data_IF_996280535664
#
_entry.id   IF_996280535664
#
_cell.length_a   1.000
_cell.length_b   1.000
_cell.length_c   1.000
_cell.angle_alpha   90.00
_cell.angle_beta   90.00
_cell.angle_gamma   90.00
#
_symmetry.space_group_name_H-M   'P 1'
#
loop_
_entity.id
_entity.type
_entity.pdbx_description
1 polymer ?
#
# COMPACT_ATOMS: atom_id res chain seq x y z
N UNK A 1 -20.93 14.11 16.67
CA UNK A 1 -21.83 13.04 16.75
C UNK A 1 -21.24 11.93 15.52
N UNK A 2 -21.42 11.13 15.31
CA UNK A 2 -21.05 10.08 14.15
C UNK A 2 -22.39 9.55 13.61
N UNK A 3 -22.06 10.26 12.00
CA UNK A 3 -23.79 9.93 10.97
C UNK A 3 -23.47 8.25 10.77
N UNK A 4 -22.28 7.86 10.51
CA UNK A 4 -22.70 6.33 11.31
C UNK A 4 -22.36 5.37 12.36
N UNK A 5 -23.39 4.34 12.60
CA UNK A 5 -23.02 3.84 14.11
C UNK A 5 -22.68 2.06 13.61
N UNK A 6 -21.95 1.78 14.74
CA UNK A 6 -21.39 0.27 14.27
C UNK A 6 -22.92 -0.94 15.06
N UNK A 7 -24.20 0.00 15.76
CA UNK A 7 -24.88 -0.78 15.76
C UNK A 7 -25.93 -0.86 14.53
N UNK A 8 -25.39 0.33 14.11
CA UNK A 8 -26.82 0.45 11.81
C UNK A 8 -26.03 0.31 11.16
N UNK A 9 -24.62 -0.34 10.98
CA UNK A 9 -24.04 -0.12 10.11
C UNK A 9 -24.48 -1.34 8.95
N UNK A 10 -24.94 -2.06 9.33
CA UNK A 10 -25.54 -3.34 8.31
C UNK A 10 -26.66 -2.52 7.54
N UNK A 11 -27.82 -1.61 8.60
CA UNK A 11 -28.78 -1.22 8.24
C UNK A 11 -28.43 0.01 7.38
N UNK A 12 -27.46 0.73 7.33
CA UNK A 12 -27.33 1.98 6.88
C UNK A 12 -26.41 1.63 5.19
N UNK A 13 -25.83 0.64 5.50
CA UNK A 13 -25.17 0.49 4.43
C UNK A 13 -26.42 -0.16 3.08
N UNK A 14 -27.83 -1.43 3.71
CA UNK A 14 -28.91 -1.25 3.29
C UNK A 14 -29.68 -0.07 2.57
N UNK A 15 -29.57 0.99 3.62
CA UNK A 15 -30.52 2.05 3.32
C UNK A 15 -29.40 2.37 2.45
N UNK A 16 -28.22 2.98 1.78
CA UNK A 16 -27.09 3.44 0.31
C UNK A 16 -27.29 3.03 -0.70
N UNK A 17 -27.90 1.27 -0.51
CA UNK A 17 -27.43 0.50 -1.79
C UNK A 17 -29.47 0.61 -2.24
N UNK A 18 -30.56 0.76 -0.91
CA UNK A 18 -31.73 1.29 -1.60
C UNK A 18 -32.08 2.71 -2.44
N UNK A 19 -31.06 3.95 -1.94
CA UNK A 19 -31.12 5.02 -2.81
C UNK A 19 -30.63 5.04 -3.91
N UNK A 20 -30.00 3.94 -4.72
CA UNK A 20 -29.54 3.50 -5.57
C UNK A 20 -27.96 3.92 -6.02
N UNK A 21 -27.19 4.62 -5.46
CA UNK A 21 -25.94 4.48 -5.92
C UNK A 21 -25.03 4.12 -5.92
N UNK A 22 -24.69 2.86 -5.50
CA UNK A 22 -23.97 1.57 -5.63
C UNK A 22 -24.70 -0.11 -5.55
N UNK A 23 -24.25 -0.35 -6.30
CA UNK A 23 -24.50 -1.91 -6.43
C UNK A 23 -24.09 -2.82 -5.57
N UNK A 24 -23.40 -2.66 -4.49
CA UNK A 24 -22.93 -3.69 -3.34
C UNK A 24 -21.78 -3.02 -2.33
N UNK A 25 -23.19 -3.70 -0.75
CA UNK A 25 -21.79 -3.30 0.36
C UNK A 25 -20.68 -3.17 0.19
N UNK A 26 -19.97 -4.52 -0.70
CA UNK A 26 -18.31 -3.73 -0.96
C UNK A 26 -18.24 -2.70 -1.60
N UNK A 27 -18.95 -2.39 -2.56
CA UNK A 27 -18.49 -1.32 -3.52
C UNK A 27 -18.72 0.31 -2.22
N UNK A 28 -19.72 0.20 -1.93
CA UNK A 28 -19.71 1.31 -0.38
C UNK A 28 -18.42 1.12 -0.11
N UNK A 29 -18.31 -0.17 1.05
CA UNK A 29 -17.07 0.05 2.02
C UNK A 29 -15.65 0.45 1.05
N UNK A 30 -15.48 0.13 -0.02
CA UNK A 30 -14.17 -0.09 -1.19
C UNK A 30 -14.27 1.98 -1.07
N UNK A 31 -15.23 2.55 -1.71
CA UNK A 31 -15.44 4.24 -2.13
C UNK A 31 -15.24 4.76 -0.68
N UNK A 32 -15.90 4.00 0.67
CA UNK A 32 -15.73 5.01 1.84
C UNK A 32 -13.74 4.54 1.93
N UNK A 33 -13.46 3.43 1.66
CA UNK A 33 -12.06 3.02 2.32
C UNK A 33 -11.17 4.38 1.54
N UNK A 34 -11.76 4.29 0.46
CA UNK A 34 -10.43 4.93 -0.79
C UNK A 34 -10.85 6.68 -0.68
N UNK A 35 -11.83 7.36 -0.01
CA UNK A 35 -12.26 8.79 0.44
C UNK A 35 -11.67 8.61 1.64
N UNK A 36 -11.34 7.38 2.85
CA UNK A 36 -10.53 7.79 3.92
C UNK A 36 -9.41 7.66 3.51
N UNK A 37 -8.50 6.87 2.84
CA UNK A 37 -6.90 6.95 2.66
C UNK A 37 -6.72 8.02 1.93
N UNK A 38 -7.89 8.83 0.91
CA UNK A 38 -7.24 9.84 0.15
C UNK A 38 -7.21 11.22 1.32
N UNK A 39 -8.09 11.41 2.40
CA UNK A 39 -7.75 12.23 3.52
C UNK A 39 -6.73 12.09 4.12
N UNK A 40 -6.24 10.76 4.29
CA UNK A 40 -5.52 10.16 5.47
C UNK A 40 -3.98 10.15 4.73
N UNK A 41 -3.09 10.50 4.14
CA UNK A 41 -1.76 10.28 3.22
C UNK A 41 -1.37 9.16 4.58
N UNK A 42 -0.99 9.96 5.78
CA UNK A 42 -0.30 8.66 6.59
C UNK A 42 -0.79 7.71 7.34
N UNK A 43 -1.97 7.58 6.93
CA UNK A 43 -3.17 6.16 7.32
C UNK A 43 -2.66 5.18 5.94
N UNK A 44 -2.53 5.89 4.56
CA UNK A 44 -2.20 5.17 3.38
C UNK A 44 -1.41 4.92 3.06
N UNK A 45 -0.23 5.46 4.00
CA UNK A 45 1.35 4.98 3.89
C UNK A 45 1.36 3.91 4.31
N UNK A 46 1.23 3.86 5.89
CA UNK A 46 0.80 2.91 6.70
C UNK A 46 0.34 1.53 6.18
N UNK A 47 -0.68 1.64 5.58
CA UNK A 47 -1.53 0.64 4.98
C UNK A 47 -0.81 0.20 3.46
N UNK A 48 0.15 0.93 2.63
CA UNK A 48 0.54 0.00 1.62
C UNK A 48 2.09 -0.26 2.17
N UNK A 49 2.78 0.12 3.19
CA UNK A 49 3.98 -0.43 3.75
C UNK A 49 3.44 -2.23 4.81
N UNK A 50 2.06 -2.30 5.59
CA UNK A 50 1.37 -3.83 5.84
C UNK A 50 1.42 -4.43 4.63
N UNK A 51 1.15 -3.93 3.10
CA UNK A 51 0.43 -4.97 2.46
C UNK A 51 1.80 -5.69 1.85
N UNK A 52 2.79 -4.33 2.05
CA UNK A 52 4.47 -4.84 0.98
C UNK A 52 5.04 -5.87 2.35
N UNK A 53 5.29 -6.06 3.32
CA UNK A 53 5.26 -6.70 4.67
C UNK A 53 4.85 -7.96 4.78
N UNK A 54 3.17 -8.40 4.35
CA UNK A 54 2.85 -9.49 3.94
C UNK A 54 2.57 -10.17 3.11
N UNK A 55 3.47 -9.60 1.60
CA UNK A 55 3.41 -10.33 0.41
C UNK A 55 2.59 -10.07 -0.30
N UNK A 56 1.66 -9.30 0.16
CA UNK A 56 0.22 -9.19 -0.50
C UNK A 56 0.60 -8.06 -1.98
N UNK A 57 1.19 -7.15 -1.76
CA UNK A 57 1.86 -6.45 -2.98
C UNK A 57 3.40 -6.53 -3.12
N UNK A 58 3.27 -6.05 -4.34
CA UNK A 58 5.17 -5.75 -4.18
C UNK A 58 5.58 -4.49 -4.28
N UNK A 59 6.99 -4.41 -3.64
CA UNK A 59 7.32 -3.40 -3.73
C UNK A 59 7.06 -1.92 -4.37
N UNK A 60 7.08 -1.90 -5.71
CA UNK A 60 6.09 -0.82 -6.81
C UNK A 60 4.43 -0.78 -6.62
N UNK A 61 3.92 -1.90 -6.41
CA UNK A 61 2.46 -1.39 -5.83
C UNK A 61 2.78 -1.12 -4.55
N UNK A 62 2.93 -1.19 -3.58
CA UNK A 62 3.47 -0.30 -2.55
C UNK A 62 3.56 0.90 -2.58
N UNK A 63 4.54 1.18 -3.49
CA UNK A 63 5.15 2.56 -3.50
C UNK A 63 3.49 3.58 -4.30
N UNK A 64 3.21 2.64 -5.16
CA UNK A 64 2.34 3.81 -6.26
C UNK A 64 0.77 3.90 -4.89
N UNK A 65 0.61 2.84 -4.11
CA UNK A 65 -0.82 3.07 -3.27
C UNK A 65 -0.28 4.01 -1.82
N UNK A 66 0.96 4.04 -1.63
CA UNK A 66 1.33 5.17 -0.67
C UNK A 66 1.17 6.67 -1.36
N UNK A 67 1.26 7.20 -2.47
CA UNK A 67 1.39 7.74 -3.29
C UNK A 67 2.78 8.51 -3.05
N UNK A 68 3.91 7.75 -2.66
CA UNK A 68 5.16 8.22 -2.72
C UNK A 68 5.83 7.65 -4.12
N UNK A 69 6.94 8.39 -4.59
CA UNK A 69 7.92 7.63 -5.69
C UNK A 69 8.85 6.35 -4.99
N UNK A 70 9.48 5.50 -6.00
CA UNK A 70 9.59 4.23 -5.25
C UNK A 70 10.69 4.46 -4.29
N UNK A 71 11.74 5.22 -4.79
CA UNK A 71 12.95 5.70 -3.42
C UNK A 71 12.88 6.06 -2.58
N UNK A 72 11.55 6.94 -2.42
CA UNK A 72 10.98 7.38 -0.99
C UNK A 72 10.51 6.52 -0.70
N UNK A 73 9.43 5.85 -1.32
CA UNK A 73 8.86 4.83 -0.41
C UNK A 73 9.94 3.70 0.01
N UNK A 74 11.12 3.38 -0.71
CA UNK A 74 12.59 2.35 0.05
C UNK A 74 13.03 3.27 1.31
N UNK A 75 12.91 4.51 1.66
CA UNK A 75 13.70 5.39 2.59
C UNK A 75 12.86 5.04 3.56
N UNK A 76 11.46 5.05 3.42
CA UNK A 76 10.50 4.74 4.35
C UNK A 76 10.66 3.78 4.84
N UNK A 77 10.56 2.67 4.59
CA UNK A 77 11.12 1.51 4.93
C UNK A 77 12.02 0.73 5.38
N UNK A 78 13.14 2.09 5.10
CA UNK A 78 14.62 1.53 5.79
C UNK A 78 14.72 2.54 7.68
N UNK A 79 14.14 3.29 7.27
CA UNK A 79 14.01 4.26 8.73
C UNK A 79 12.60 3.92 9.31
N UNK A 80 11.72 2.57 8.74
CA UNK A 80 11.06 1.52 9.67
C UNK A 80 11.14 0.20 10.09
N UNK A 81 12.58 -0.11 10.06
CA UNK A 81 13.19 -1.24 9.82
C UNK A 81 12.66 -2.62 9.37
N UNK A 82 12.01 -2.08 8.17
CA UNK A 82 11.08 -3.07 7.41
C UNK A 82 12.08 -3.56 6.51
N UNK A 83 12.73 -4.91 6.70
CA UNK A 83 14.03 -5.82 5.75
C UNK A 83 13.39 -5.83 4.23
N UNK A 84 14.17 -5.63 3.87
CA UNK A 84 13.53 -5.70 1.92
C UNK A 84 13.47 -7.24 1.88
N UNK A 85 12.99 -7.95 1.29
CA UNK A 85 13.53 -9.09 0.46
C UNK A 85 13.76 -8.70 -0.65
N UNK A 86 15.62 -9.12 -0.91
CA UNK A 86 15.79 -9.13 -2.18
C UNK A 86 16.62 -10.53 -2.59
N UNK A 87 15.90 -11.02 -3.04
CA UNK A 87 16.33 -12.37 -3.96
C UNK A 87 17.68 -12.18 -4.92
N UNK A 88 18.53 -12.07 -3.93
CA UNK A 88 20.11 -11.87 -5.29
C UNK A 88 21.19 -12.49 -4.34
N UNK A 89 21.58 -13.40 -5.16
CA UNK A 89 22.91 -14.42 -4.83
C UNK A 89 24.01 -13.59 -4.67
N UNK A 90 24.83 -13.71 -3.13
CA UNK A 90 26.22 -13.61 -2.84
C UNK A 90 27.01 -13.40 -4.19
N UNK A 91 26.85 -14.46 -5.33
CA UNK A 91 27.69 -14.61 -6.53
C UNK A 91 27.54 -13.59 -7.81
N UNK A 92 25.95 -13.14 -7.91
CA UNK A 92 25.49 -12.19 -8.80
C UNK A 92 26.07 -10.49 -8.45
N UNK A 93 25.92 -10.31 -7.03
CA UNK A 93 26.89 -9.43 -6.45
C UNK A 93 27.58 -9.06 -7.04
N UNK A 94 28.49 -10.60 -6.55
CA UNK A 94 29.99 -10.19 -6.84
C UNK A 94 30.42 -9.58 -8.21
N UNK A 95 29.44 -10.73 -9.03
CA UNK A 95 29.60 -10.88 -10.57
C UNK A 95 29.40 -9.29 -11.24
N UNK A 96 28.48 -8.46 -10.50
CA UNK A 96 27.85 -7.44 -10.73
C UNK A 96 28.84 -6.44 -10.71
N UNK A 97 29.66 -6.47 -9.40
CA UNK A 97 30.53 -5.42 -8.85
C UNK A 97 31.58 -5.51 -9.80
N UNK A 98 32.79 -6.76 -10.63
CA UNK A 98 33.70 -6.80 -11.13
C UNK A 98 33.08 -6.72 -12.73
N UNK A 99 32.37 -6.58 -13.03
CA UNK A 99 31.48 -6.29 -14.41
C UNK A 99 31.78 -4.34 -14.29
N UNK A 100 30.99 -4.16 -13.48
CA UNK A 100 31.02 -2.43 -13.53
C UNK A 100 33.11 -1.89 -13.40
N UNK A 101 33.68 -2.56 -12.40
CA UNK A 101 35.17 -2.05 -12.60
C UNK A 101 35.99 -2.51 -14.02
N UNK A 102 35.29 -2.98 -14.65
CA UNK A 102 36.12 -3.51 -15.64
C UNK A 102 35.87 -2.56 -16.96
N UNK A 103 34.41 -1.86 -16.93
CA UNK A 103 34.67 -0.96 -17.64
C UNK A 103 34.59 0.30 -17.19
N UNK A 104 35.13 0.72 -16.11
CA UNK A 104 35.43 1.79 -15.64
C UNK A 104 36.82 2.13 -15.61
N UNK A 105 38.13 1.04 -15.49
CA UNK A 105 39.38 1.33 -16.26
C UNK A 105 39.55 1.00 -17.40
#
# INVERSE_FOLDING_TARGET
MSIVTEELLDKELKAILKAGGYGSKKAVVGHALEVLLAANPPLRLAMAVELYRSGEVTLSRASEISGLDMESFKDHLAEKGVDRVVEVSRGEIIEGADRIRKYRG
#
